data_IF_863305547517
#
_entry.id   IF_863305547517
#
_cell.length_a   1.000
_cell.length_b   1.000
_cell.length_c   1.000
_cell.angle_alpha   90.00
_cell.angle_beta   90.00
_cell.angle_gamma   90.00
#
_symmetry.space_group_name_H-M   'P 1'
#
loop_
_entity.id
_entity.type
_entity.pdbx_description
1 polymer ?
#
# COMPACT_ATOMS: atom_id res chain seq x y z
N UNK A 1 28.42 31.31 -4.04
CA UNK A 1 28.47 30.24 -3.57
C UNK A 1 26.91 29.25 -4.32
N UNK A 2 26.95 28.63 -5.16
CA UNK A 2 25.68 28.14 -5.30
C UNK A 2 24.84 27.19 -4.49
N UNK A 3 23.48 26.91 -4.16
CA UNK A 3 23.40 26.25 -3.71
C UNK A 3 23.10 24.25 -4.05
N UNK A 4 23.50 24.60 -5.42
CA UNK A 4 23.52 23.32 -6.09
C UNK A 4 25.18 22.38 -5.88
N UNK A 5 25.92 22.96 -5.80
CA UNK A 5 27.07 22.46 -5.23
C UNK A 5 27.47 22.16 -3.51
N UNK A 6 26.36 21.80 -2.76
CA UNK A 6 26.57 21.69 -1.76
C UNK A 6 25.62 20.41 -1.59
N UNK A 7 24.57 20.50 -2.48
CA UNK A 7 23.77 19.09 -2.54
C UNK A 7 24.66 17.63 -3.60
N UNK A 8 25.29 18.55 -4.71
CA UNK A 8 26.47 17.12 -5.49
C UNK A 8 27.56 16.94 -4.67
N UNK A 9 27.95 17.77 -3.22
CA UNK A 9 28.93 16.92 -2.56
C UNK A 9 28.57 16.32 -1.20
N UNK A 10 26.99 16.00 -1.03
CA UNK A 10 26.76 14.92 -0.36
C UNK A 10 25.82 13.72 -0.82
N UNK A 11 26.13 13.70 -2.09
CA UNK A 11 25.72 12.76 -2.91
C UNK A 11 26.87 11.98 -3.22
N UNK A 12 28.18 12.24 -3.18
CA UNK A 12 29.33 11.55 -3.77
C UNK A 12 30.14 10.58 -2.78
N UNK A 13 29.18 9.85 -1.84
CA UNK A 13 29.48 9.11 -1.09
C UNK A 13 29.11 7.71 -1.69
N UNK A 14 30.10 7.43 -2.39
CA UNK A 14 30.37 5.45 -3.21
C UNK A 14 29.10 5.24 -3.92
N UNK A 15 29.63 5.49 -5.47
CA UNK A 15 29.35 4.67 -6.10
C UNK A 15 30.61 3.99 -6.68
N UNK A 16 30.33 2.30 -6.87
CA UNK A 16 31.17 1.47 -7.45
C UNK A 16 31.34 1.92 -8.89
N UNK A 17 32.02 1.73 -9.53
CA UNK A 17 32.55 2.59 -11.31
C UNK A 17 32.05 1.74 -11.65
N UNK A 18 30.72 2.20 -12.85
CA UNK A 18 30.30 1.54 -14.07
C UNK A 18 31.09 2.09 -15.28
N UNK A 19 31.67 1.56 -16.14
CA UNK A 19 32.95 2.22 -17.03
C UNK A 19 31.95 2.98 -17.77
N UNK A 20 30.09 2.95 -18.12
CA UNK A 20 29.92 3.42 -19.60
C UNK A 20 28.32 4.40 -19.66
N UNK A 21 28.54 4.95 -18.29
CA UNK A 21 27.58 6.40 -17.99
C UNK A 21 27.68 7.33 -18.85
N UNK A 22 28.62 7.11 -19.92
CA UNK A 22 29.31 8.40 -20.66
C UNK A 22 28.27 8.53 -21.89
N UNK A 23 27.85 7.61 -22.05
CA UNK A 23 26.42 7.81 -23.49
C UNK A 23 24.96 8.30 -23.14
N UNK A 24 24.60 8.14 -22.16
CA UNK A 24 23.83 8.55 -21.64
C UNK A 24 23.30 10.07 -21.84
N UNK A 25 22.39 11.07 -22.62
CA UNK A 25 21.98 12.17 -22.47
C UNK A 25 21.51 12.84 -20.67
N UNK A 26 21.42 11.80 -19.68
CA UNK A 26 20.63 12.23 -18.40
C UNK A 26 21.67 12.08 -17.41
N UNK A 27 21.72 12.39 -16.29
CA UNK A 27 22.46 12.11 -15.44
C UNK A 27 21.61 11.17 -14.45
N UNK A 28 21.78 10.00 -14.19
CA UNK A 28 20.98 8.89 -13.08
C UNK A 28 21.54 9.64 -11.67
N UNK A 29 20.38 10.11 -10.76
CA UNK A 29 20.72 10.35 -9.41
C UNK A 29 21.02 9.14 -8.66
N UNK A 30 21.02 7.97 -8.92
CA UNK A 30 20.97 6.52 -7.98
C UNK A 30 21.76 5.90 -9.34
N UNK A 31 22.55 4.80 -8.93
CA UNK A 31 23.30 4.12 -9.13
C UNK A 31 22.15 3.29 -10.41
N UNK A 32 22.22 2.16 -11.47
CA UNK A 32 21.44 1.81 -11.97
C UNK A 32 21.77 0.11 -12.05
N UNK A 33 21.57 -0.40 -10.60
CA UNK A 33 21.71 -1.34 -10.06
C UNK A 33 20.47 -2.13 -9.51
N UNK A 34 19.83 -2.92 -9.63
CA UNK A 34 18.29 -3.45 -8.69
C UNK A 34 18.61 -3.39 -7.46
N UNK A 35 17.76 -3.40 -6.25
CA UNK A 35 17.97 -3.78 -4.96
C UNK A 35 17.80 -5.14 -4.80
N UNK A 36 17.99 -5.47 -4.34
CA UNK A 36 18.17 -7.08 -3.32
C UNK A 36 16.71 -6.87 -2.80
N UNK A 37 15.66 -6.03 -2.76
CA UNK A 37 14.13 -5.47 -2.27
C UNK A 37 13.48 -4.67 -2.69
N UNK A 38 12.12 -4.76 -2.50
CA UNK A 38 10.98 -4.47 -3.69
C UNK A 38 10.37 -3.51 -2.37
N UNK A 39 10.21 -2.21 -2.53
CA UNK A 39 9.08 -1.69 -1.79
C UNK A 39 7.19 -2.32 -2.33
N UNK A 40 6.76 -2.99 -0.97
CA UNK A 40 5.61 -3.16 -0.85
C UNK A 40 4.38 -1.69 -1.59
N UNK A 41 3.16 -1.65 -2.40
CA UNK A 41 2.23 -0.87 -2.53
C UNK A 41 1.25 -0.79 -0.97
N UNK A 42 1.86 -0.17 -0.26
CA UNK A 42 1.10 -0.06 0.99
C UNK A 42 -0.31 -0.16 0.75
N UNK A 43 -1.00 -1.25 1.50
CA UNK A 43 -2.75 -0.99 1.25
C UNK A 43 -3.46 0.09 1.53
N UNK A 44 -3.02 0.71 0.77
CA UNK A 44 -3.84 2.09 0.90
C UNK A 44 -5.63 1.88 0.34
N UNK A 45 -6.41 1.31 1.05
CA UNK A 45 -7.73 1.22 1.27
C UNK A 45 -7.94 2.38 2.06
N UNK A 46 -9.04 3.03 0.71
CA UNK A 46 -9.82 4.52 1.01
C UNK A 46 -10.22 4.97 3.25
N UNK A 47 -9.68 5.87 3.61
CA UNK A 47 -9.34 5.62 4.66
C UNK A 47 -10.69 6.15 5.52
N UNK A 48 -11.64 6.52 4.63
CA UNK A 48 -13.52 6.51 5.17
C UNK A 48 -14.07 5.68 4.60
N UNK A 49 -14.69 4.59 5.38
CA UNK A 49 -15.60 3.50 4.41
C UNK A 49 -17.29 4.37 5.26
N UNK A 50 -17.92 3.78 4.64
CA UNK A 50 -19.48 3.87 4.93
C UNK A 50 -20.03 5.08 4.97
N UNK A 51 -19.36 6.11 4.05
CA UNK A 51 -19.70 7.36 4.03
C UNK A 51 -21.36 7.68 3.79
N UNK A 52 -21.81 7.25 2.95
CA UNK A 52 -22.77 7.26 2.20
C UNK A 52 -23.82 6.94 3.51
N UNK A 53 -23.99 5.92 4.01
CA UNK A 53 -24.93 5.31 5.05
C UNK A 53 -24.41 6.38 6.44
N UNK A 54 -23.04 6.60 6.59
CA UNK A 54 -22.71 7.93 7.79
C UNK A 54 -23.35 9.40 7.62
N UNK A 55 -23.72 9.36 6.17
CA UNK A 55 -24.72 10.88 6.12
C UNK A 55 -25.86 10.43 5.91
N UNK A 56 -26.50 9.28 5.59
CA UNK A 56 -27.69 9.18 5.92
C UNK A 56 -28.16 9.08 7.22
N UNK A 57 -27.32 8.76 8.11
CA UNK A 57 -27.48 8.67 9.84
C UNK A 57 -27.78 10.03 10.23
N UNK A 58 -26.47 10.10 9.67
CA UNK A 58 -26.43 11.91 10.50
C UNK A 58 -27.80 13.15 9.84
N UNK A 59 -28.22 12.93 8.81
CA UNK A 59 -29.36 13.66 7.69
C UNK A 59 -30.66 13.14 8.61
N UNK A 60 -30.93 11.91 9.08
CA UNK A 60 -32.28 11.95 10.01
C UNK A 60 -31.67 12.14 11.24
N UNK A 61 -30.67 12.12 12.10
CA UNK A 61 -30.39 12.66 13.23
C UNK A 61 -30.61 14.02 13.65
N UNK A 62 -30.09 14.28 12.50
CA UNK A 62 -30.42 16.45 12.12
C UNK A 62 -32.50 16.34 12.20
N UNK A 63 -32.86 15.92 11.47
CA UNK A 63 -34.59 16.13 11.18
C UNK A 63 -34.99 15.57 12.76
N UNK A 64 -34.36 14.95 13.88
CA UNK A 64 -35.09 14.48 14.60
C UNK A 64 -34.31 14.94 16.05
N UNK A 65 -33.70 16.44 15.85
CA UNK A 65 -32.76 16.72 17.32
C UNK A 65 -31.82 15.92 17.41
N UNK A 66 -31.46 14.94 17.15
CA UNK A 66 -30.31 13.87 17.56
C UNK A 66 -31.54 12.82 18.47
N UNK A 67 -32.56 12.62 18.26
CA UNK A 67 -33.08 11.47 18.79
C UNK A 67 -32.77 10.46 18.20
N UNK A 68 -32.28 8.90 18.77
CA UNK A 68 -32.17 7.67 17.87
C UNK A 68 -33.22 7.30 17.52
N UNK A 69 -34.19 7.10 18.44
CA UNK A 69 -35.59 6.03 18.07
C UNK A 69 -36.21 6.17 16.59
N UNK A 70 -36.25 7.17 16.05
CA UNK A 70 -36.96 7.34 14.62
C UNK A 70 -35.41 6.95 13.53
N UNK A 71 -34.33 7.36 13.95
CA UNK A 71 -33.68 6.54 13.41
C UNK A 71 -32.64 4.96 13.16
N UNK A 72 -33.38 4.37 14.20
CA UNK A 72 -32.62 3.02 14.36
C UNK A 72 -32.27 2.16 12.82
N UNK A 73 -33.48 2.35 12.41
CA UNK A 73 -33.04 1.68 10.85
C UNK A 73 -31.68 2.30 10.04
N UNK A 74 -31.61 3.48 10.12
CA UNK A 74 -30.49 4.19 9.38
C UNK A 74 -29.21 3.80 10.08
N UNK A 75 -29.56 3.68 11.38
CA UNK A 75 -28.07 3.18 12.05
C UNK A 75 -27.79 1.75 12.45
N UNK A 76 -28.70 0.88 11.83
CA UNK A 76 -28.65 -0.38 11.57
C UNK A 76 -27.66 -0.63 10.55
N UNK A 77 -28.60 0.35 9.11
CA UNK A 77 -27.40 -0.33 8.28
C UNK A 77 -25.74 0.22 7.89
N UNK A 78 -25.79 1.56 8.60
CA UNK A 78 -24.47 2.07 9.11
C UNK A 78 -23.57 0.88 9.66
N UNK A 79 -24.00 0.66 11.23
CA UNK A 79 -23.68 -0.61 11.54
C UNK A 79 -23.12 -2.07 11.03
N UNK A 80 -24.02 -2.01 9.99
CA UNK A 80 -23.65 -3.47 8.92
C UNK A 80 -22.49 -2.97 8.45
N UNK A 81 -22.38 -1.94 7.51
CA UNK A 81 -21.25 -1.51 6.56
C UNK A 81 -20.12 -1.62 7.17
N UNK A 82 -20.27 -1.15 8.70
CA UNK A 82 -19.10 -0.64 9.30
C UNK A 82 -18.37 -2.06 9.59
N UNK A 83 -19.64 -3.37 10.24
CA UNK A 83 -18.94 -4.35 10.20
C UNK A 83 -18.12 -5.37 9.02
N UNK A 84 -19.12 -5.27 8.11
CA UNK A 84 -18.48 -6.02 6.74
C UNK A 84 -17.08 -5.46 6.54
N UNK A 85 -17.10 -4.16 6.58
CA UNK A 85 -15.98 -3.38 6.30
C UNK A 85 -14.82 -3.79 6.85
N UNK A 86 -14.69 -3.89 8.61
CA UNK A 86 -14.23 -4.52 9.78
C UNK A 86 -13.62 -5.74 9.46
N UNK A 87 -14.59 -6.64 8.95
CA UNK A 87 -14.41 -8.25 8.87
C UNK A 87 -13.28 -8.26 7.32
N UNK A 88 -13.68 -7.69 6.05
CA UNK A 88 -12.45 -7.36 4.97
C UNK A 88 -11.55 -6.85 5.26
N UNK A 89 -11.42 -5.69 6.55
CA UNK A 89 -9.75 -5.42 6.80
C UNK A 89 -9.49 -6.27 7.90
N UNK A 90 -10.00 -7.37 8.56
CA UNK A 90 -9.19 -8.01 8.98
C UNK A 90 -8.70 -9.59 8.13
N UNK A 91 -9.43 -9.79 6.94
CA UNK A 91 -9.11 -10.58 6.48
C UNK A 91 -8.11 -10.18 5.80
N UNK A 92 -7.42 -9.14 4.99
CA UNK A 92 -6.64 -8.60 4.29
C UNK A 92 -5.44 -8.38 5.00
N UNK A 93 -5.65 -8.41 6.42
CA UNK A 93 -4.60 -8.09 7.21
C UNK A 93 -4.03 -9.85 7.68
N UNK A 94 -5.39 -10.25 7.51
CA UNK A 94 -4.42 -11.47 8.22
C UNK A 94 -4.07 -12.37 6.92
N UNK A 95 -4.22 -12.63 5.91
CA UNK A 95 -4.11 -12.99 4.41
C UNK A 95 -2.26 -11.93 4.19
N UNK A 96 -2.21 -11.05 5.12
CA UNK A 96 -0.86 -10.85 4.69
C UNK A 96 0.47 -10.92 5.38
N UNK A 97 0.00 -11.63 6.35
CA UNK A 97 0.81 -13.23 7.23
C UNK A 97 1.47 -13.78 6.18
N UNK A 98 2.40 -14.03 5.93
CA UNK A 98 3.13 -14.80 4.85
C UNK A 98 2.96 -16.63 4.73
N UNK A 99 1.21 -16.51 5.08
CA UNK A 99 1.07 -17.78 4.34
C UNK A 99 1.41 -18.56 3.13
N UNK A 100 2.82 -19.32 3.10
CA UNK A 100 3.51 -19.94 2.04
C UNK A 100 2.37 -20.07 1.09
N UNK A 101 2.62 -19.98 0.25
CA UNK A 101 1.78 -20.31 -1.35
C UNK A 101 1.87 -21.74 -1.94
N UNK A 102 0.47 -22.28 -1.24
CA UNK A 102 0.24 -23.51 -2.09
C UNK A 102 -0.03 -23.21 -3.09
N UNK A 103 0.59 -23.95 -4.04
CA UNK A 103 0.31 -23.67 -5.65
C UNK A 103 -1.71 -23.74 -5.67
N UNK A 104 -2.01 -24.10 -5.17
CA UNK A 104 -3.08 -25.39 -5.33
C UNK A 104 -4.82 -24.76 -5.83
N UNK A 105 -4.72 -23.40 -5.26
CA UNK A 105 -6.14 -23.15 -5.27
C UNK A 105 -6.27 -21.94 -6.56
N UNK A 106 -6.45 -22.68 -7.94
CA UNK A 106 -6.74 -21.92 -8.73
C UNK A 106 -8.02 -20.83 -8.94
N UNK A 107 -8.64 -20.21 -7.86
CA UNK A 107 -9.98 -19.90 -7.74
C UNK A 107 -9.66 -18.11 -7.38
N UNK A 108 -9.95 -17.70 -8.46
CA UNK A 108 -9.97 -15.84 -8.07
C UNK A 108 -9.61 -15.24 -7.79
N UNK A 109 -8.28 -14.86 -7.58
CA UNK A 109 -7.25 -13.69 -7.99
C UNK A 109 -6.21 -14.05 -8.90
N UNK A 110 -6.07 -12.91 -9.61
CA UNK A 110 -4.92 -12.83 -10.41
C UNK A 110 -4.28 -13.21 -10.00
N UNK A 111 -3.51 -14.47 -10.27
CA UNK A 111 -2.52 -15.05 -9.56
C UNK A 111 -0.61 -14.77 -9.99
N UNK A 112 -0.89 -13.66 -10.36
CA UNK A 112 0.05 -13.08 -11.52
C UNK A 112 1.26 -12.46 -10.74
N UNK A 113 1.10 -11.85 -9.33
CA UNK A 113 1.86 -11.06 -8.24
C UNK A 113 1.74 -11.58 -6.82
N UNK A 114 3.24 -12.02 -6.82
CA UNK A 114 3.64 -12.56 -5.22
C UNK A 114 3.28 -10.98 -4.82
N UNK A 115 3.36 -11.19 -3.24
CA UNK A 115 3.66 -10.28 -2.32
C UNK A 115 5.13 -9.57 -2.32
N UNK A 116 5.00 -8.21 -2.29
CA UNK A 116 6.35 -7.52 -1.90
C UNK A 116 7.13 -8.42 -1.01
N UNK A 117 6.89 -8.79 0.28
CA UNK A 117 7.76 -9.41 1.30
C UNK A 117 8.25 -11.25 0.70
N UNK A 118 7.59 -11.65 -0.09
CA UNK A 118 7.88 -13.02 -1.02
C UNK A 118 8.76 -12.35 -2.15
N UNK A 119 8.65 -11.61 -2.99
CA UNK A 119 9.82 -10.78 -3.71
C UNK A 119 11.05 -10.69 -3.14
N UNK A 120 10.87 -9.69 -1.74
CA UNK A 120 11.65 -9.59 -1.14
C UNK A 120 13.00 -10.53 -1.07
N UNK A 121 12.09 -11.62 0.22
CA UNK A 121 12.56 -13.23 0.30
C UNK A 121 13.51 -13.67 -0.42
N UNK A 122 13.01 -13.66 -1.30
CA UNK A 122 13.61 -14.33 -3.03
C UNK A 122 14.28 -13.55 -3.46
N UNK A 123 14.52 -12.19 -3.47
CA UNK A 123 15.82 -11.42 -4.15
C UNK A 123 16.91 -11.37 -2.86
N UNK A 124 16.39 -11.88 -2.07
CA UNK A 124 17.31 -11.80 -0.84
C UNK A 124 18.49 -13.31 -0.60
N UNK A 125 17.57 -14.30 -1.30
CA UNK A 125 18.49 -15.75 -1.59
C UNK A 125 19.49 -15.25 -2.73
N UNK A 126 18.87 -14.66 -3.55
CA UNK A 126 20.15 -14.74 -5.30
C UNK A 126 20.15 -12.75 -5.33
N UNK A 127 21.04 -12.56 -4.13
CA UNK A 127 21.31 -11.15 -4.58
C UNK A 127 22.03 -10.85 -5.38
N UNK A 128 22.04 -9.94 -6.37
CA UNK A 128 22.40 -9.21 -7.63
C UNK A 128 24.30 -8.84 -6.96
N UNK A 129 25.37 -9.25 -8.30
CA UNK A 129 26.22 -9.72 -8.02
C UNK A 129 27.25 -7.88 -7.39
#
# INVERSE_FOLDING_TARGET
>A
MKLTDTCSKLYKRSTTHFPDLQYYKYDFRRATVLKNSVVGKGDRTKRAVCVEEMLAMLACLKESDFDQHPCTQVIDTFNRCVHVMEDKRRATRDGQKPEIVSPTDSSRRPFNRLSSKQVTELLRRFPEP
#
